data_IF_517361262774
#
_entry.id   IF_517361262774
#
_cell.length_a   1.000
_cell.length_b   1.000
_cell.length_c   1.000
_cell.angle_alpha   90.00
_cell.angle_beta   90.00
_cell.angle_gamma   90.00
#
_symmetry.space_group_name_H-M   'P 1'
#
loop_
_entity.id
_entity.type
_entity.pdbx_description
1 polymer ?
#
# COMPACT_ATOMS: atom_id res chain seq x y z
N UNK A 1 18.75 33.54 -1.10
CA UNK A 1 19.03 32.32 -0.49
C UNK A 1 17.94 31.74 0.06
N UNK A 2 17.79 30.95 -0.16
CA UNK A 2 16.84 29.91 0.40
C UNK A 2 17.15 29.11 0.38
N UNK A 3 16.86 27.88 1.46
CA UNK A 3 17.67 26.02 1.84
C UNK A 3 17.21 25.54 1.09
N UNK A 4 18.15 24.70 0.62
CA UNK A 4 18.22 23.41 0.05
C UNK A 4 17.61 22.10 1.34
N UNK A 5 16.75 21.31 1.31
CA UNK A 5 16.46 20.05 1.66
C UNK A 5 16.46 19.14 1.37
N UNK A 6 17.64 18.52 0.58
CA UNK A 6 17.90 17.27 0.33
C UNK A 6 17.50 16.43 1.26
N UNK A 7 16.25 16.02 1.76
CA UNK A 7 16.94 14.90 2.37
C UNK A 7 16.60 13.55 2.08
N UNK A 8 17.65 12.42 1.78
CA UNK A 8 17.53 11.18 1.49
C UNK A 8 16.34 10.60 1.44
N UNK A 9 15.56 10.15 0.42
CA UNK A 9 14.71 9.26 0.95
C UNK A 9 14.73 8.06 1.99
N UNK A 10 14.72 8.43 3.49
CA UNK A 10 14.18 7.69 4.24
C UNK A 10 13.62 6.70 4.56
N UNK A 11 13.67 5.24 4.61
CA UNK A 11 12.51 4.36 4.50
C UNK A 11 11.59 4.67 5.41
N UNK A 12 11.47 5.61 6.13
CA UNK A 12 10.11 6.46 7.06
C UNK A 12 9.22 7.05 6.43
N UNK A 13 9.40 7.26 4.94
CA UNK A 13 8.63 8.63 4.37
C UNK A 13 7.99 7.58 3.35
N UNK A 14 7.46 6.05 4.06
CA UNK A 14 6.31 5.74 2.78
C UNK A 14 5.66 4.25 3.64
N UNK A 15 4.62 4.31 3.56
CA UNK A 15 3.46 3.49 4.15
C UNK A 15 2.34 2.55 3.26
N UNK A 16 2.00 1.60 3.98
CA UNK A 16 0.78 0.89 3.01
C UNK A 16 -0.48 1.06 3.72
N UNK A 17 -1.37 2.38 2.51
CA UNK A 17 -2.46 2.12 2.50
C UNK A 17 -3.32 1.49 2.29
N UNK A 18 -3.95 0.26 2.68
CA UNK A 18 -5.33 -0.34 2.92
C UNK A 18 -6.51 0.16 2.60
N UNK A 19 -7.21 0.06 1.87
CA UNK A 19 -8.52 0.71 1.99
C UNK A 19 -9.61 -0.60 1.18
N UNK A 20 -10.70 -0.42 1.43
CA UNK A 20 -11.65 -1.69 1.47
C UNK A 20 -13.08 -0.39 1.52
N UNK A 21 -13.41 -0.83 0.18
CA UNK A 21 -14.70 0.09 -0.76
C UNK A 21 -14.28 1.72 -0.26
N UNK A 22 -13.45 1.95 -0.63
CA UNK A 22 -12.96 3.33 -0.88
C UNK A 22 -12.67 4.41 0.62
N UNK A 23 -12.91 3.34 1.80
CA UNK A 23 -12.46 3.40 2.85
C UNK A 23 -11.00 3.15 3.58
N UNK A 24 -9.88 3.77 3.93
CA UNK A 24 -8.86 3.53 4.15
C UNK A 24 -8.98 3.09 6.05
N UNK A 25 -9.11 1.47 6.12
CA UNK A 25 -9.19 1.08 7.06
C UNK A 25 -7.93 0.58 7.91
N UNK A 26 -6.20 0.89 7.46
CA UNK A 26 -5.52 -0.19 8.00
C UNK A 26 -4.26 1.08 6.98
N UNK A 27 -3.41 1.55 7.90
CA UNK A 27 -1.79 1.75 7.35
C UNK A 27 -0.79 1.06 8.12
N UNK A 28 0.31 1.18 7.45
CA UNK A 28 1.27 -0.02 7.58
C UNK A 28 2.55 0.27 7.54
N UNK A 29 3.50 1.02 8.33
CA UNK A 29 4.55 1.89 8.31
C UNK A 29 5.81 0.28 8.07
N UNK A 30 6.68 0.66 6.93
CA UNK A 30 7.36 -0.14 6.45
C UNK A 30 8.83 -0.42 7.80
N UNK A 31 8.65 -1.20 8.49
CA UNK A 31 9.67 -1.15 9.95
C UNK A 31 9.71 -2.82 9.32
N UNK A 32 11.96 -3.19 9.94
CA UNK A 32 11.92 -4.15 10.41
C UNK A 32 11.24 -5.18 11.17
N UNK A 33 10.31 -4.71 12.24
CA UNK A 33 9.19 -5.63 13.15
C UNK A 33 7.66 -6.27 11.96
N UNK A 34 7.84 -5.40 11.14
CA UNK A 34 6.62 -5.86 10.39
C UNK A 34 7.00 -6.43 9.16
N UNK A 35 8.11 -6.78 8.80
CA UNK A 35 8.91 -7.54 7.39
C UNK A 35 8.45 -8.90 7.39
N UNK A 36 7.90 -9.58 6.89
CA UNK A 36 7.59 -11.00 6.76
C UNK A 36 6.38 -11.44 7.99
N UNK A 37 5.85 -10.14 7.91
CA UNK A 37 4.32 -10.57 8.34
C UNK A 37 3.08 -10.73 7.53
N UNK A 38 2.53 -11.67 8.00
CA UNK A 38 0.97 -11.36 6.70
C UNK A 38 0.00 -10.80 7.44
N UNK A 39 -0.82 -9.84 7.11
CA UNK A 39 -1.92 -9.61 7.82
C UNK A 39 -3.15 -10.13 6.88
N UNK A 40 -4.08 -10.56 7.61
CA UNK A 40 -5.22 -11.02 6.95
C UNK A 40 -6.95 -9.53 7.03
N UNK A 41 -7.28 -9.84 6.15
CA UNK A 41 -8.27 -8.56 5.42
C UNK A 41 -9.60 -9.38 5.38
N UNK A 42 -10.05 -9.10 6.48
CA UNK A 42 -11.44 -9.90 6.00
C UNK A 42 -13.02 -9.10 6.44
N UNK A 43 -13.53 -9.17 4.78
CA UNK A 43 -14.88 -8.52 4.75
C UNK A 43 -15.66 -9.08 4.45
N UNK A 44 -16.66 -8.01 4.62
CA UNK A 44 -18.01 -8.42 3.51
C UNK A 44 -17.84 -9.14 2.17
N UNK A 45 -16.99 -8.42 1.31
CA UNK A 45 -16.64 -7.89 0.41
C UNK A 45 -15.89 -9.58 -0.18
N UNK A 46 -15.01 -10.06 0.52
CA UNK A 46 -14.03 -11.22 0.67
C UNK A 46 -12.66 -11.19 1.64
N UNK A 47 -12.45 -11.94 1.39
CA UNK A 47 -10.86 -12.05 2.22
C UNK A 47 -9.73 -11.58 0.83
N UNK A 48 -8.84 -11.56 2.12
CA UNK A 48 -7.41 -11.41 1.20
C UNK A 48 -6.10 -10.71 2.10
N UNK A 49 -4.85 -11.80 2.07
CA UNK A 49 -3.66 -11.66 2.50
C UNK A 49 -2.78 -10.81 2.05
N UNK A 50 -2.77 -9.93 3.08
CA UNK A 50 -1.27 -8.98 2.85
C UNK A 50 -0.01 -9.28 2.68
N UNK A 51 1.01 -9.87 2.24
CA UNK A 51 2.52 -9.74 3.42
C UNK A 51 3.05 -9.12 2.79
N UNK A 52 3.83 -8.69 4.16
CA UNK A 52 4.37 -7.21 4.31
C UNK A 52 5.97 -7.63 4.14
N UNK A 53 6.37 -7.60 3.32
CA UNK A 53 8.17 -7.27 3.19
C UNK A 53 9.17 -6.34 3.36
N UNK A 54 10.67 -6.07 2.82
CA UNK A 54 11.52 -5.51 3.14
C UNK A 54 11.30 -4.10 2.00
N UNK A 55 10.25 -3.23 2.45
CA UNK A 55 10.28 -2.57 2.07
C UNK A 55 8.87 -2.69 0.65
N UNK A 56 8.48 -3.45 0.56
CA UNK A 56 7.63 -4.02 -0.16
C UNK A 56 5.80 -4.82 0.26
N UNK A 57 4.95 -4.90 -0.50
CA UNK A 57 3.74 -5.24 0.04
C UNK A 57 3.36 -5.79 -1.07
N UNK A 58 2.41 -7.20 -1.09
CA UNK A 58 1.78 -7.77 -1.93
C UNK A 58 1.00 -8.67 -1.42
N UNK A 59 -0.86 -9.32 -2.05
CA UNK A 59 -0.99 -10.26 -1.59
C UNK A 59 -0.62 -11.82 -2.22
N UNK A 60 -0.79 -12.20 -1.48
CA UNK A 60 -0.19 -13.91 -1.16
C UNK A 60 -1.75 -14.27 -1.41
N UNK A 61 -2.72 -14.01 -1.41
CA UNK A 61 -3.87 -15.01 -0.92
C UNK A 61 -5.15 -14.15 -1.36
N UNK A 62 -5.94 -14.49 -2.07
CA UNK A 62 -7.59 -13.49 -2.10
C UNK A 62 -8.12 -14.84 -2.73
N UNK A 63 -9.56 -14.45 -2.10
CA UNK A 63 -10.72 -15.43 -2.11
C UNK A 63 -11.63 -14.87 -3.35
N UNK A 64 -10.61 -13.94 -4.17
CA UNK A 64 -11.57 -13.39 -5.58
C UNK A 64 -11.52 -14.20 -6.75
N UNK A 65 -12.08 -14.29 -7.63
CA UNK A 65 -12.16 -15.37 -8.89
C UNK A 65 -10.74 -15.24 -9.65
N UNK A 66 -10.51 -14.02 -10.18
CA UNK A 66 -9.46 -13.39 -11.11
C UNK A 66 -8.08 -13.66 -10.65
N UNK A 67 -8.01 -13.56 -9.16
CA UNK A 67 -6.58 -13.57 -8.98
C UNK A 67 -5.90 -12.55 -9.24
N UNK A 68 -6.26 -11.46 -9.94
CA UNK A 68 -4.99 -10.14 -10.57
C UNK A 68 -3.88 -9.75 -9.43
N UNK A 69 -4.63 -9.45 -8.08
CA UNK A 69 -3.65 -9.25 -6.74
C UNK A 69 -3.01 -9.80 -6.74
N UNK A 70 -2.90 -11.04 -6.40
CA UNK A 70 -1.91 -12.27 -6.58
C UNK A 70 -1.06 -12.27 -7.56
N UNK A 71 -1.14 -12.05 -8.24
CA UNK A 71 -0.59 -12.13 -9.99
C UNK A 71 0.37 -11.06 -9.55
N UNK A 72 0.17 -9.65 -9.53
CA UNK A 72 0.44 -8.86 -9.81
C UNK A 72 1.95 -8.78 -8.75
N UNK A 73 2.11 -9.65 -7.76
CA UNK A 73 3.34 -9.69 -6.73
C UNK A 73 3.54 -8.76 -5.93
N UNK A 74 4.37 -8.16 -5.82
CA UNK A 74 5.44 -6.99 -4.77
C UNK A 74 5.33 -5.77 -5.43
N UNK A 75 4.83 -4.76 -4.90
CA UNK A 75 4.64 -3.19 -5.29
C UNK A 75 5.72 -2.87 -4.08
N UNK A 76 6.42 -1.50 -4.66
CA UNK A 76 7.52 -0.94 -3.24
C UNK A 76 7.49 0.33 -3.50
N UNK A 77 7.32 0.84 -4.48
CA UNK A 77 7.37 2.57 -4.95
C UNK A 77 6.61 3.21 -4.53
N UNK A 78 6.26 4.24 -4.41
CA UNK A 78 4.73 5.11 -4.17
C UNK A 78 4.42 5.68 -5.40
N UNK A 79 2.78 5.39 -4.90
CA UNK A 79 1.92 5.18 -6.14
C UNK A 79 1.87 4.36 -6.99
N UNK A 80 2.55 2.98 -6.53
CA UNK A 80 1.92 1.85 -6.64
C UNK A 80 0.82 1.40 -5.66
N UNK A 81 -0.04 0.24 -6.70
CA UNK A 81 -1.30 0.08 -5.85
C UNK A 81 -1.80 -1.23 -6.71
N UNK A 82 -2.17 -2.42 -5.93
CA UNK A 82 -2.81 -3.46 -6.16
C UNK A 82 -4.10 -3.18 -6.21
N UNK A 83 -4.92 -3.81 -6.74
CA UNK A 83 -6.21 -3.53 -6.72
C UNK A 83 -7.18 -4.55 -7.01
N UNK A 84 -7.93 -5.13 -5.72
CA UNK A 84 -8.94 -6.19 -6.17
C UNK A 84 -10.19 -5.66 -6.15
N UNK A 85 -10.28 -5.77 -7.75
CA UNK A 85 -12.11 -5.01 -7.76
C UNK A 85 -13.13 -5.76 -7.18
N UNK A 86 -13.17 -7.41 -7.05
CA UNK A 86 -14.22 -7.78 -6.28
C UNK A 86 -14.57 -8.17 -5.20
N UNK A 87 -13.06 -7.86 -4.23
CA UNK A 87 -13.11 -7.48 -2.93
C UNK A 87 -12.91 -6.35 -2.52
N UNK A 88 -13.51 -5.15 -3.63
CA UNK A 88 -13.12 -3.90 -3.61
C UNK A 88 -12.12 -3.34 -2.69
N UNK A 89 -10.92 -3.76 -2.60
CA UNK A 89 -9.63 -3.56 -1.83
C UNK A 89 -8.52 -3.00 -2.79
N UNK A 90 -8.40 -1.99 -2.01
CA UNK A 90 -6.96 -1.22 -2.63
C UNK A 90 -5.91 -1.12 -1.88
N UNK A 91 -4.90 -1.47 -1.86
CA UNK A 91 -3.35 -1.73 -1.62
C UNK A 91 -2.51 -1.13 -2.17
N UNK A 92 -2.14 0.36 -1.79
CA UNK A 92 -1.36 1.72 -2.42
C UNK A 92 -0.41 2.05 -1.18
N UNK A 93 1.18 2.38 -1.80
CA UNK A 93 1.67 2.56 -0.95
C UNK A 93 2.15 4.19 -1.41
N UNK A 94 1.51 4.73 0.04
CA UNK A 94 1.45 6.30 -0.09
C UNK A 94 2.86 6.82 0.76
N UNK A 95 3.83 7.93 0.43
CA UNK A 95 4.40 8.87 0.87
C UNK A 95 3.74 9.36 2.07
N UNK A 96 4.67 9.14 3.14
CA UNK A 96 4.26 10.55 4.34
C UNK A 96 5.35 11.48 3.97
N UNK A 97 3.97 12.35 3.39
CA UNK A 97 4.58 13.76 3.30
C UNK A 97 4.11 14.70 4.22
N UNK A 98 5.08 15.22 4.61
CA UNK A 98 4.20 16.01 5.85
C UNK A 98 4.08 17.39 5.27
N UNK A 99 3.51 17.34 3.99
CA UNK A 99 2.60 18.31 3.19
C UNK A 99 1.63 17.81 2.64
N UNK A 100 0.19 18.59 3.47
CA UNK A 100 -1.00 18.48 2.67
C UNK A 100 -1.27 19.00 1.22
N UNK A 101 -1.71 17.70 0.29
CA UNK A 101 -2.22 18.63 -0.92
C UNK A 101 -1.10 18.60 -2.16
N UNK A 102 -1.15 17.02 -2.90
CA UNK A 102 -0.59 17.48 -4.39
C UNK A 102 -1.89 16.44 -5.11
N UNK A 103 -2.69 16.61 -5.63
CA UNK A 103 -3.54 16.87 -6.76
C UNK A 103 -2.66 16.76 -8.03
N UNK A 104 -2.36 15.47 -8.77
CA UNK A 104 -2.14 15.47 -9.57
C UNK A 104 -3.11 15.84 -10.64
N UNK A 105 -3.24 16.76 -10.66
CA UNK A 105 -4.33 17.15 -12.06
C UNK A 105 -3.27 17.35 -13.59
N UNK A 106 -3.14 16.26 -14.40
CA UNK A 106 -3.06 16.02 -15.26
C UNK A 106 -3.36 16.77 -16.35
N UNK A 107 -2.64 18.03 -16.87
CA UNK A 107 -3.09 18.99 -18.13
C UNK A 107 -4.27 18.10 -19.29
#
# INVERSE_FOLDING_TARGET
MGYIKSQGLSNKDKYVSVQVNGEEIKRIIFDKSVVGKTIPIETKYGYNLIEVGDNQVRVIEASCPDKIDVKQGYISRIGETIVCLPNRLIVEIKGIDSVDGIDMINY
#
